data_IF_239362854391
#
_entry.id   IF_239362854391
#
_cell.length_a   1.000
_cell.length_b   1.000
_cell.length_c   1.000
_cell.angle_alpha   90.00
_cell.angle_beta   90.00
_cell.angle_gamma   90.00
#
_symmetry.space_group_name_H-M   'P 1'
#
loop_
_entity.id
_entity.type
_entity.pdbx_description
1 polymer ?
#
# COMPACT_ATOMS: atom_id res chain seq x y z
N UNK A 1 16.01 -15.48 3.30
CA UNK A 1 14.75 -15.55 4.36
C UNK A 1 13.84 -14.17 3.55
N UNK A 2 12.62 -14.52 3.09
CA UNK A 2 12.03 -13.61 2.08
C UNK A 2 11.25 -12.48 3.35
N UNK A 3 11.46 -11.14 3.34
CA UNK A 3 11.18 -10.34 4.27
C UNK A 3 9.62 -10.18 3.99
N UNK A 4 9.01 -10.24 4.93
CA UNK A 4 7.57 -10.22 5.29
C UNK A 4 7.03 -8.84 6.14
N UNK A 5 6.10 -8.53 5.82
CA UNK A 5 5.30 -7.17 5.92
C UNK A 5 4.04 -7.40 6.70
N UNK A 6 3.19 -6.37 7.37
CA UNK A 6 1.96 -5.98 7.93
C UNK A 6 1.74 -5.29 7.29
N UNK A 7 0.29 -5.51 6.32
CA UNK A 7 0.17 -3.66 5.81
C UNK A 7 -1.36 -4.27 6.93
N UNK A 8 -2.39 -2.49 7.46
CA UNK A 8 -2.92 -2.32 7.90
C UNK A 8 -3.91 -1.21 7.11
N UNK A 9 -4.58 -1.30 7.60
CA UNK A 9 -5.91 -0.01 7.43
C UNK A 9 -6.26 0.57 8.32
N UNK A 10 -5.71 1.43 8.48
CA UNK A 10 -5.99 2.69 9.99
C UNK A 10 -7.18 2.76 10.09
N UNK A 11 -7.80 2.78 11.13
CA UNK A 11 -9.29 2.83 11.68
C UNK A 11 -9.76 1.86 11.09
N UNK A 12 -9.50 0.32 10.83
CA UNK A 12 -10.23 -0.47 10.85
C UNK A 12 -9.43 -1.62 11.40
N UNK A 13 -10.20 -2.64 11.57
CA UNK A 13 -9.78 -3.90 11.89
C UNK A 13 -8.77 -4.81 11.00
N UNK A 14 -8.78 -4.30 10.01
CA UNK A 14 -8.17 -5.31 8.60
C UNK A 14 -6.72 -5.37 8.62
N UNK A 15 -6.20 -6.21 8.76
CA UNK A 15 -4.53 -6.21 8.33
C UNK A 15 -4.42 -7.56 7.34
N UNK A 16 -2.95 -7.60 7.16
CA UNK A 16 -2.16 -8.76 6.20
C UNK A 16 -1.30 -8.88 6.18
N UNK A 17 -0.67 -10.10 6.28
CA UNK A 17 0.50 -10.23 5.50
C UNK A 17 1.23 -10.25 4.21
N UNK A 18 2.27 -9.19 4.06
CA UNK A 18 2.61 -8.77 2.85
C UNK A 18 3.75 -8.77 2.16
N UNK A 19 4.26 -9.72 1.07
CA UNK A 19 5.37 -10.00 0.78
C UNK A 19 6.28 -8.61 0.07
N UNK A 20 7.13 -8.05 -0.22
CA UNK A 20 7.84 -6.72 -0.76
C UNK A 20 7.37 -6.54 -1.85
N UNK A 21 7.26 -7.77 -2.98
CA UNK A 21 6.62 -7.47 -4.51
C UNK A 21 4.74 -7.37 -4.00
N UNK A 22 4.28 -7.57 -3.02
CA UNK A 22 2.87 -7.13 -2.45
C UNK A 22 2.43 -5.46 -2.22
N UNK A 23 3.47 -4.87 -1.57
CA UNK A 23 3.50 -3.70 -0.79
C UNK A 23 2.77 -2.68 -1.68
N UNK A 24 3.58 -2.06 -3.31
CA UNK A 24 2.80 -1.38 -3.96
C UNK A 24 1.76 -1.77 -4.35
N UNK A 25 1.43 -3.28 -4.99
CA UNK A 25 -0.21 -3.23 -4.77
C UNK A 25 -1.14 -3.17 -3.81
N UNK A 26 -0.58 -3.63 -2.78
CA UNK A 26 -1.61 -3.04 -1.41
C UNK A 26 -2.12 -2.03 -1.46
N UNK A 27 -0.72 -0.66 -1.22
CA UNK A 27 -1.02 0.59 -0.92
C UNK A 27 -1.70 1.37 -1.79
N UNK A 28 -1.83 0.45 -3.40
CA UNK A 28 -2.41 1.36 -4.48
C UNK A 28 -3.59 0.71 -4.70
N UNK A 29 -4.10 -0.30 -4.41
CA UNK A 29 -5.43 -0.24 -3.95
C UNK A 29 -6.58 -0.46 -3.46
N UNK A 30 -5.72 -0.50 -1.76
CA UNK A 30 -6.34 -0.71 -1.14
C UNK A 30 -6.19 0.83 0.65
N UNK A 31 -5.63 1.99 -0.86
CA UNK A 31 -5.76 3.15 -0.01
C UNK A 31 -6.48 3.96 -0.30
N UNK A 32 -7.66 2.90 -1.19
CA UNK A 32 -9.01 3.86 -1.05
C UNK A 32 -9.83 3.60 0.34
N UNK A 33 -9.57 2.51 0.72
CA UNK A 33 -10.52 1.95 2.07
C UNK A 33 -10.03 3.50 3.22
N UNK A 34 -8.97 3.41 3.29
CA UNK A 34 -8.60 4.42 4.46
C UNK A 34 -6.58 4.49 4.26
N UNK A 35 -6.27 5.50 5.68
CA UNK A 35 -5.18 5.41 5.44
C UNK A 35 -4.51 3.70 5.80
N UNK A 36 -3.28 3.84 5.22
CA UNK A 36 -2.32 2.66 5.33
C UNK A 36 -1.14 2.67 6.59
N UNK A 37 -0.96 1.66 6.87
CA UNK A 37 0.36 1.62 7.36
C UNK A 37 0.82 0.11 7.05
N UNK A 38 2.38 0.34 7.06
CA UNK A 38 3.07 -1.23 6.89
C UNK A 38 4.51 -1.38 8.00
N UNK A 39 4.38 -2.67 8.64
CA UNK A 39 5.37 -2.66 9.36
C UNK A 39 6.02 -3.81 9.29
N UNK A 40 6.97 -3.65 9.41
CA UNK A 40 8.61 -4.62 9.38
C UNK A 40 7.96 -6.00 10.21
N UNK A 41 7.41 -7.13 9.49
CA UNK A 41 6.80 -8.68 10.44
C UNK A 41 7.86 -8.99 11.69
N UNK A 42 9.16 -8.55 11.73
CA UNK A 42 9.82 -9.33 12.62
C UNK A 42 10.66 -8.61 13.28
N UNK A 43 10.84 -7.04 12.83
CA UNK A 43 11.07 -5.93 13.97
C UNK A 43 9.98 -5.24 14.40
N UNK A 44 9.14 -5.22 13.55
CA UNK A 44 7.84 -4.29 14.40
C UNK A 44 7.84 -3.05 13.11
N UNK A 45 9.07 -2.62 13.25
CA UNK A 45 9.42 -1.28 12.68
C UNK A 45 8.54 -0.57 11.61
N UNK A 46 7.91 0.49 11.67
CA UNK A 46 6.83 0.94 11.31
C UNK A 46 7.95 1.44 9.84
N UNK A 47 7.34 1.09 8.45
CA UNK A 47 8.10 0.93 7.10
C UNK A 47 7.49 2.08 6.29
N UNK A 48 5.95 1.95 5.87
CA UNK A 48 4.82 3.50 5.25
C UNK A 48 4.05 3.42 6.76
N UNK A 49 3.37 5.09 6.33
CA UNK A 49 2.04 5.53 6.88
C UNK A 49 2.14 6.19 6.26
N UNK A 50 0.81 6.42 5.76
CA UNK A 50 -0.43 7.32 4.67
C UNK A 50 -0.57 8.31 5.28
N UNK A 51 -0.80 8.31 6.49
CA UNK A 51 -1.59 9.05 7.02
C UNK A 51 -0.79 10.93 6.98
N UNK A 52 -1.89 11.62 6.39
CA UNK A 52 -1.52 12.91 6.20
C UNK A 52 -1.06 13.34 5.08
N UNK A 53 -0.51 12.20 4.21
CA UNK A 53 -0.01 12.08 2.81
C UNK A 53 -0.98 12.04 1.98
N UNK A 54 -0.65 13.11 0.77
CA UNK A 54 -1.17 12.76 0.04
C UNK A 54 -0.61 11.81 -1.02
N UNK A 55 -1.49 10.79 -1.57
CA UNK A 55 -1.20 9.51 -1.81
C UNK A 55 -0.66 9.98 -3.16
N UNK A 56 -0.94 10.82 -3.47
CA UNK A 56 -0.53 11.54 -5.37
C UNK A 56 1.22 11.81 -4.99
N UNK A 57 1.39 12.33 -3.31
CA UNK A 57 3.20 12.39 -3.35
C UNK A 57 3.79 11.03 -3.08
N UNK A 58 3.19 10.11 -2.43
CA UNK A 58 4.22 9.04 -2.65
C UNK A 58 4.14 8.52 -4.56
N UNK A 59 3.22 9.21 -5.33
CA UNK A 59 3.40 8.62 -6.44
C UNK A 59 3.50 9.49 -7.71
N UNK A 60 3.85 10.58 -7.60
CA UNK A 60 4.31 11.34 -8.64
C UNK A 60 3.90 11.13 -9.90
N UNK A 61 3.15 11.99 -10.70
CA UNK A 61 3.07 11.84 -11.67
C UNK A 61 4.22 13.65 -12.00
N UNK A 62 4.77 12.20 -12.91
CA UNK A 62 6.64 12.62 -13.12
C UNK A 62 6.89 13.55 -12.97
N UNK A 63 6.42 15.11 -13.04
CA UNK A 63 6.76 16.59 -12.90
C UNK A 63 7.66 16.87 -11.91
N UNK A 64 7.45 16.01 -10.63
CA UNK A 64 7.99 16.59 -8.89
C UNK A 64 9.37 15.30 -8.90
N UNK A 65 10.08 14.90 -9.39
CA UNK A 65 10.81 13.83 -8.98
C UNK A 65 11.78 14.52 -7.86
N UNK A 66 12.10 14.98 -7.36
CA UNK A 66 13.32 15.68 -6.55
C UNK A 66 12.16 15.23 -5.09
N UNK A 67 11.25 16.13 -5.26
CA UNK A 67 10.62 16.38 -3.42
C UNK A 67 10.15 14.96 -3.48
N UNK A 68 9.61 13.88 -4.30
CA UNK A 68 9.51 12.43 -4.07
C UNK A 68 11.13 11.68 -3.42
N UNK A 69 11.68 11.74 -4.23
CA UNK A 69 12.89 11.38 -3.97
C UNK A 69 14.30 11.17 -2.55
N UNK A 70 13.63 12.64 -1.96
CA UNK A 70 14.33 12.92 -0.73
C UNK A 70 13.63 12.26 0.39
N UNK A 71 12.43 12.32 0.59
CA UNK A 71 11.61 11.42 1.30
C UNK A 71 11.56 10.02 1.30
N UNK A 72 11.61 9.32 0.13
CA UNK A 72 10.96 8.19 -0.43
C UNK A 72 12.48 7.04 -0.67
N UNK A 73 13.52 7.53 -0.66
CA UNK A 73 14.45 6.78 -0.65
C UNK A 73 14.85 5.00 -0.21
N UNK A 74 14.23 5.57 0.82
CA UNK A 74 14.10 3.81 1.12
C UNK A 74 13.21 2.64 0.21
N UNK A 75 11.64 3.61 -0.39
CA UNK A 75 10.33 3.01 -0.32
C UNK A 75 10.46 2.93 -1.82
N UNK A 76 11.55 3.66 -2.85
CA UNK A 76 11.25 3.79 -4.42
C UNK A 76 11.34 2.34 -5.06
N UNK A 77 12.12 1.84 -4.34
CA UNK A 77 11.84 0.32 -4.86
C UNK A 77 10.86 -0.51 -4.49
N UNK A 78 9.82 -0.45 -3.60
CA UNK A 78 8.90 -0.98 -3.26
C UNK A 78 7.69 -0.55 -4.44
N UNK A 79 7.76 0.73 -5.09
CA UNK A 79 6.84 1.51 -5.99
C UNK A 79 7.40 1.15 -7.50
N UNK A 80 8.59 0.07 -7.72
CA UNK A 80 8.28 0.41 -9.18
C UNK A 80 7.31 0.26 -9.85
N UNK A 81 6.33 -0.80 -9.64
CA UNK A 81 5.06 -1.19 -10.37
C UNK A 81 4.08 -0.51 -10.35
N UNK A 82 3.91 0.86 -9.68
CA UNK A 82 2.95 1.71 -9.05
C UNK A 82 1.94 2.00 -10.76
N UNK A 83 2.52 2.69 -11.52
CA UNK A 83 1.84 2.78 -12.55
C UNK A 83 1.07 2.35 -13.45
N UNK A 84 1.43 0.39 -13.26
CA UNK A 84 1.22 -0.75 -13.53
C UNK A 84 -0.81 -1.06 -12.89
N UNK A 85 -0.12 -0.87 -11.68
CA UNK A 85 -0.86 -1.37 -10.61
C UNK A 85 -2.58 -0.39 -10.69
N UNK A 86 -2.10 0.69 -11.18
CA UNK A 86 -2.52 1.81 -11.26
C UNK A 86 -4.03 1.81 -12.35
N UNK A 87 -3.51 1.06 -13.03
CA UNK A 87 -4.16 0.90 -14.61
C UNK A 87 -4.85 -0.68 -14.47
N UNK A 88 -4.68 -1.56 -13.12
CA UNK A 88 -5.25 -2.32 -12.51
C UNK A 88 -6.91 -1.81 -12.16
N UNK A 89 -8.01 -2.48 -12.52
CA UNK A 89 -9.38 -2.65 -11.51
C UNK A 89 -9.11 -2.84 -10.42
N UNK A 90 -8.48 -4.37 -10.40
CA UNK A 90 -8.48 -4.91 -9.18
C UNK A 90 -6.89 -5.79 -9.26
N UNK A 91 -6.15 -5.57 -7.88
CA UNK A 91 -5.05 -6.49 -7.59
C UNK A 91 -4.92 -7.55 -7.92
N UNK A 92 -3.82 -8.21 -8.77
CA UNK A 92 -3.48 -9.48 -8.59
C UNK A 92 -2.94 -10.19 -7.52
N UNK A 93 -3.20 -11.44 -7.94
CA UNK A 93 -2.61 -12.85 -7.02
C UNK A 93 -3.68 -12.58 -6.06
N UNK A 94 -2.82 -12.95 -4.72
CA UNK A 94 -4.03 -13.09 -3.43
C UNK A 94 -4.78 -12.19 -2.87
N UNK A 95 -3.76 -11.03 -3.29
CA UNK A 95 -4.82 -9.53 -2.89
C UNK A 95 -6.05 -9.40 -3.44
N UNK A 96 -6.26 -9.99 -4.87
CA UNK A 96 -7.31 -10.08 -5.69
C UNK A 96 -8.84 -10.74 -4.68
N UNK A 97 -8.78 -11.54 -4.17
CA UNK A 97 -9.80 -12.15 -3.37
C UNK A 97 -9.94 -11.29 -1.85
N UNK A 98 -9.21 -10.90 -1.01
CA UNK A 98 -8.62 -10.15 -0.19
C UNK A 98 -9.48 -8.84 -0.20
N UNK A 99 -9.03 -8.06 -1.71
CA UNK A 99 -9.89 -6.85 -1.91
C UNK A 99 -11.23 -7.24 -2.35
N UNK A 100 -11.31 -7.82 -2.59
CA UNK A 100 -13.09 -7.89 -3.08
C UNK A 100 -13.40 -8.09 -1.39
N UNK A 101 -12.84 -9.14 -0.96
CA UNK A 101 -13.87 -9.13 0.42
C UNK A 101 -13.87 -7.58 1.34
N UNK A 102 -12.53 -6.94 1.62
CA UNK A 102 -12.65 -5.80 2.36
C UNK A 102 -13.45 -4.53 1.46
N UNK A 103 -13.64 -4.83 0.03
CA UNK A 103 -14.75 -4.12 -0.74
C UNK A 103 -16.06 -4.64 -0.36
N UNK A 104 -16.85 -5.75 0.18
CA UNK A 104 -18.07 -5.84 0.42
C UNK A 104 -18.21 -5.13 1.73
N UNK A 105 -17.36 -6.01 3.05
CA UNK A 105 -17.42 -5.49 4.70
C UNK A 105 -17.16 -4.01 3.71
N UNK A 106 -16.46 -3.04 3.32
CA UNK A 106 -16.75 -1.66 3.54
C UNK A 106 -18.24 -1.25 3.12
N UNK A 107 -18.30 -1.68 1.72
CA UNK A 107 -19.98 -1.64 1.77
C UNK A 107 -21.51 -2.12 2.56
N UNK A 108 -21.12 -2.56 3.11
CA UNK A 108 -22.14 -3.06 3.95
C UNK A 108 -22.27 -2.48 5.25
N UNK A 109 -20.83 -2.13 5.58
CA UNK A 109 -20.98 -0.48 6.72
C UNK A 109 -21.44 0.78 6.75
N UNK A 110 -21.74 0.93 4.92
CA UNK A 110 -22.74 2.63 4.84
C UNK A 110 -23.69 2.24 4.66
#
# INVERSE_FOLDING_TARGET
>A
MERMYTGIIENTSFSISLRDDEICTFITHFGRFGNISIKDKRTGELIVNTAGIYLKSFYPDIEDREFARVKSKKLFDLFKDYRYQKKLKYPKGNLKNVYKAVQMDFISMK
#
